data_IF_799743912039
#
_entry.id   IF_799743912039
#
_cell.length_a   1.000
_cell.length_b   1.000
_cell.length_c   1.000
_cell.angle_alpha   90.00
_cell.angle_beta   90.00
_cell.angle_gamma   90.00
#
_symmetry.space_group_name_H-M   'P 1'
#
loop_
_entity.id
_entity.type
_entity.pdbx_description
1 polymer ?
#
# COMPACT_ATOMS: atom_id res chain seq x y z
N UNK A 1 9.13 -8.35 -11.41
CA UNK A 1 9.81 -7.57 -10.14
C UNK A 1 11.06 -7.59 -9.44
N UNK A 2 12.25 -6.70 -9.98
CA UNK A 2 13.28 -7.07 -9.99
C UNK A 2 13.71 -7.05 -8.51
N UNK A 3 13.27 -7.43 -6.92
CA UNK A 3 14.14 -7.51 -5.87
C UNK A 3 15.81 -7.96 -6.02
N UNK A 4 16.35 -7.21 -6.28
CA UNK A 4 18.09 -7.40 -5.39
C UNK A 4 18.14 -7.32 -4.36
N UNK A 5 17.87 -8.51 -4.00
CA UNK A 5 18.33 -9.43 -2.64
C UNK A 5 19.79 -10.31 -2.59
N UNK A 6 20.19 -9.33 -1.87
CA UNK A 6 21.85 -9.68 -1.20
C UNK A 6 21.25 -10.38 -0.62
N UNK A 7 21.88 -12.05 -0.24
CA UNK A 7 21.85 -12.98 0.72
C UNK A 7 23.24 -13.53 1.27
N UNK A 8 23.89 -13.33 2.21
CA UNK A 8 25.28 -13.63 2.47
C UNK A 8 25.58 -15.05 3.28
N UNK A 9 25.69 -16.00 2.97
CA UNK A 9 26.74 -16.92 3.74
C UNK A 9 27.33 -18.43 2.73
N UNK A 10 27.24 -19.18 3.66
CA UNK A 10 27.94 -20.88 2.44
C UNK A 10 27.14 -21.16 2.00
N UNK A 11 27.20 -21.84 0.62
CA UNK A 11 26.39 -22.31 -0.65
C UNK A 11 25.22 -22.61 0.05
N UNK A 12 25.25 -23.31 1.20
CA UNK A 12 24.08 -23.97 1.84
C UNK A 12 22.40 -23.03 2.24
N UNK A 13 22.76 -21.72 3.29
CA UNK A 13 22.03 -20.52 3.64
C UNK A 13 21.49 -19.62 1.91
N UNK A 14 22.48 -19.62 0.66
CA UNK A 14 21.98 -18.85 -0.22
C UNK A 14 20.96 -19.99 -0.83
N UNK A 15 21.09 -21.46 -0.90
CA UNK A 15 20.29 -22.52 -1.31
C UNK A 15 18.69 -21.96 -1.04
N UNK A 16 18.80 -22.20 0.49
CA UNK A 16 17.58 -22.27 1.27
C UNK A 16 17.11 -20.72 1.24
N UNK A 17 17.44 -19.60 1.24
CA UNK A 17 17.14 -18.08 0.69
C UNK A 17 16.51 -17.84 -0.43
N UNK A 18 17.32 -18.75 -1.62
CA UNK A 18 16.59 -18.74 -3.01
C UNK A 18 15.18 -19.70 -3.23
N UNK A 19 15.25 -21.14 -2.32
CA UNK A 19 13.90 -21.50 -2.29
C UNK A 19 12.99 -20.86 -1.40
N UNK A 20 13.31 -20.11 -0.28
CA UNK A 20 12.03 -19.15 -0.01
C UNK A 20 11.66 -18.15 -0.65
N UNK A 21 12.45 -17.43 -1.30
CA UNK A 21 11.81 -16.37 -2.11
C UNK A 21 10.79 -16.92 -3.05
N UNK A 22 11.07 -17.96 -3.86
CA UNK A 22 9.81 -18.66 -4.10
C UNK A 22 8.77 -19.36 -3.80
N UNK A 23 8.96 -19.76 -2.61
CA UNK A 23 7.51 -21.09 -1.86
C UNK A 23 7.07 -19.40 -0.90
N UNK A 24 7.58 -18.20 -0.49
CA UNK A 24 6.87 -17.32 0.15
C UNK A 24 6.39 -16.01 -0.93
N UNK A 25 6.50 -15.86 -2.11
CA UNK A 25 6.55 -15.11 -3.05
C UNK A 25 5.36 -14.84 -2.67
N UNK A 26 4.91 -13.56 -2.24
CA UNK A 26 3.73 -12.25 -2.05
C UNK A 26 2.61 -12.46 -3.22
N UNK A 27 1.58 -12.41 -2.84
CA UNK A 27 0.87 -13.32 -4.56
C UNK A 27 0.53 -12.43 -5.21
N UNK A 28 1.22 -11.26 -4.98
CA UNK A 28 1.16 -10.45 -6.55
C UNK A 28 2.34 -10.15 -7.06
N UNK A 29 3.20 -10.69 -6.50
CA UNK A 29 5.10 -10.64 -6.88
C UNK A 29 5.09 -11.97 -7.86
N UNK A 30 6.14 -11.61 -9.09
CA UNK A 30 6.36 -12.75 -9.74
C UNK A 30 7.68 -12.11 -9.71
N UNK A 31 8.57 -13.17 -9.52
CA UNK A 31 10.12 -13.25 -9.96
C UNK A 31 10.50 -13.99 -11.16
N UNK A 32 10.82 -12.41 -11.78
CA UNK A 32 11.20 -12.55 -13.38
C UNK A 32 12.43 -13.25 -13.56
N UNK A 33 13.46 -12.72 -12.62
CA UNK A 33 14.60 -13.77 -12.60
C UNK A 33 15.78 -13.47 -11.46
N UNK A 34 16.66 -14.11 -10.96
CA UNK A 34 17.24 -14.27 -10.11
C UNK A 34 19.02 -14.07 -10.27
N UNK A 35 19.38 -12.93 -10.04
CA UNK A 35 21.18 -13.08 -10.78
C UNK A 35 21.74 -12.88 -9.16
N UNK A 36 23.16 -13.31 -9.10
CA UNK A 36 23.88 -13.49 -8.13
C UNK A 36 25.62 -12.98 -8.70
N UNK A 37 25.57 -12.28 -7.78
CA UNK A 37 27.16 -11.61 -7.95
C UNK A 37 28.11 -12.21 -6.48
N UNK A 38 29.15 -12.56 -6.73
CA UNK A 38 30.27 -12.42 -5.22
C UNK A 38 30.62 -11.17 -5.64
N UNK A 39 30.24 -9.90 -4.10
CA UNK A 39 31.05 -9.34 -3.93
C UNK A 39 32.04 -9.43 -3.01
N UNK A 40 33.31 -8.87 -2.99
CA UNK A 40 34.38 -8.67 -2.41
C UNK A 40 33.60 -7.37 -1.25
N UNK A 41 34.27 -7.39 0.41
CA UNK A 41 33.71 -6.59 0.97
C UNK A 41 35.07 -5.94 1.45
N UNK A 42 35.29 -4.91 1.42
CA UNK A 42 36.60 -4.40 2.54
C UNK A 42 36.65 -4.61 4.21
N UNK A 43 35.14 -4.58 4.10
CA UNK A 43 34.36 -4.89 5.63
C UNK A 43 33.06 -6.09 5.82
N UNK A 44 33.31 -7.13 6.46
CA UNK A 44 31.67 -7.78 5.45
C UNK A 44 30.67 -7.01 6.88
N UNK A 45 29.34 -7.13 5.85
CA UNK A 45 28.49 -6.40 7.09
C UNK A 45 28.09 -7.32 7.99
N UNK A 46 27.98 -7.08 9.30
CA UNK A 46 27.57 -7.06 10.18
C UNK A 46 26.11 -7.57 10.66
N UNK A 47 25.32 -7.03 9.56
CA UNK A 47 23.71 -6.77 10.15
C UNK A 47 23.44 -6.71 8.58
N UNK A 48 22.00 -6.61 8.74
CA UNK A 48 20.85 -7.06 7.50
C UNK A 48 20.47 -5.49 7.30
N UNK A 49 20.25 -5.04 6.67
CA UNK A 49 20.23 -3.69 6.36
C UNK A 49 19.09 -3.57 4.93
N UNK A 50 17.90 -3.43 4.48
CA UNK A 50 17.06 -2.74 3.31
C UNK A 50 17.68 -1.01 3.50
N UNK A 51 18.21 -0.60 1.70
CA UNK A 51 18.82 0.66 1.72
C UNK A 51 17.61 0.93 0.89
N UNK A 52 18.12 2.20 0.97
CA UNK A 52 17.34 3.20 0.06
C UNK A 52 17.46 2.95 -1.26
N UNK A 53 16.30 3.12 -1.95
CA UNK A 53 16.93 3.13 -3.83
C UNK A 53 17.20 3.96 -4.55
N UNK A 54 18.31 3.69 -5.10
CA UNK A 54 19.15 4.19 -5.82
C UNK A 54 18.47 4.66 -7.14
N UNK A 55 18.67 5.30 -7.87
CA UNK A 55 18.13 6.15 -9.40
C UNK A 55 19.12 5.18 -10.26
N UNK A 56 18.42 4.40 -11.32
CA UNK A 56 19.28 3.58 -12.00
C UNK A 56 18.11 3.30 -13.40
N UNK A 57 18.76 3.11 -14.95
CA UNK A 57 17.37 2.56 -15.98
C UNK A 57 17.14 1.86 -15.49
N UNK A 58 15.50 1.76 -15.13
CA UNK A 58 14.93 0.36 -14.70
C UNK A 58 14.16 -0.16 -15.76
N UNK A 59 13.80 -1.25 -15.56
CA UNK A 59 12.15 -2.35 -16.50
C UNK A 59 11.97 -2.52 -15.64
N UNK A 60 11.10 -1.97 -14.53
CA UNK A 60 10.69 -2.59 -13.39
C UNK A 60 9.19 -2.44 -13.49
N UNK A 61 8.39 -4.20 -13.86
CA UNK A 61 6.82 -4.11 -13.83
C UNK A 61 6.13 -3.25 -12.47
N UNK A 62 5.40 -2.31 -12.89
CA UNK A 62 4.43 -1.76 -11.27
C UNK A 62 3.29 -2.73 -12.15
N UNK A 63 3.11 -2.99 -10.54
CA UNK A 63 1.77 -4.04 -9.93
C UNK A 63 1.03 -3.51 -10.12
N UNK A 64 -0.38 -4.00 -10.71
CA UNK A 64 -1.33 -3.55 -10.68
C UNK A 64 -2.21 -3.20 -9.34
N UNK A 65 -2.93 -1.95 -9.68
CA UNK A 65 -3.53 -1.81 -8.45
C UNK A 65 -4.37 -3.13 -7.78
N UNK A 66 -4.47 -3.34 -6.69
CA UNK A 66 -5.51 -4.41 -5.89
C UNK A 66 -6.22 -4.54 -4.93
N UNK A 67 -7.45 -5.15 -5.23
CA UNK A 67 -8.63 -4.79 -4.25
C UNK A 67 -8.12 -5.29 -2.80
N UNK A 68 -8.67 -4.79 -1.77
CA UNK A 68 -8.61 -4.57 -0.17
C UNK A 68 -8.93 -6.92 0.17
N UNK A 69 -7.33 -6.86 0.50
CA UNK A 69 -8.08 -8.11 1.26
C UNK A 69 -8.37 -8.27 2.41
N UNK A 70 -8.65 -9.67 2.64
CA UNK A 70 -9.61 -10.37 3.98
C UNK A 70 -9.01 -9.48 5.34
N UNK A 71 -7.66 -9.66 5.32
CA UNK A 71 -6.82 -8.92 6.84
C UNK A 71 -7.60 -7.36 6.73
N UNK A 72 -7.20 -6.60 6.08
CA UNK A 72 -7.24 -5.48 5.82
C UNK A 72 -8.81 -5.21 6.17
N UNK A 73 -9.71 -6.08 5.08
CA UNK A 73 -11.32 -5.77 5.27
C UNK A 73 -11.68 -6.05 7.16
N UNK A 74 -10.52 -7.11 7.36
CA UNK A 74 -11.17 -7.36 8.84
C UNK A 74 -10.77 -6.20 9.71
N UNK A 75 -10.08 -5.81 9.84
CA UNK A 75 -9.76 -4.40 10.67
C UNK A 75 -10.22 -3.55 10.56
N UNK A 76 -10.96 -2.86 9.28
CA UNK A 76 -11.66 -2.22 9.03
C UNK A 76 -12.82 -2.21 9.02
N UNK A 77 -13.31 -3.30 9.77
CA UNK A 77 -14.76 -3.84 10.19
C UNK A 77 -14.72 -4.17 12.11
N UNK A 78 -13.35 -4.36 12.31
CA UNK A 78 -12.81 -4.75 14.20
C UNK A 78 -13.03 -3.52 14.65
N UNK A 79 -14.18 -3.07 15.70
CA UNK A 79 -14.38 -1.67 16.70
C UNK A 79 -13.08 -2.30 17.75
N UNK A 80 -12.37 -0.51 17.90
CA UNK A 80 -11.53 -0.78 18.64
C UNK A 80 -9.82 -0.44 17.74
N UNK A 81 -9.62 -1.33 16.63
CA UNK A 81 -8.91 -0.93 15.65
C UNK A 81 -8.96 0.39 15.77
N UNK A 82 -7.26 0.78 15.08
CA UNK A 82 -6.97 1.81 15.08
C UNK A 82 -7.45 2.57 13.54
N UNK A 83 -7.34 1.41 12.56
CA UNK A 83 -7.86 2.01 11.38
C UNK A 83 -9.85 1.35 11.07
N UNK A 84 -10.33 1.19 12.00
CA UNK A 84 -11.64 1.05 12.38
C UNK A 84 -12.43 1.98 11.25
N UNK A 85 -13.53 1.96 10.71
CA UNK A 85 -14.07 2.79 8.99
C UNK A 85 -13.10 3.29 8.61
N UNK A 86 -11.42 2.90 8.38
CA UNK A 86 -10.85 4.10 7.59
C UNK A 86 -10.80 3.66 6.40
N UNK A 87 -11.18 4.68 4.95
CA UNK A 87 -11.71 4.27 4.05
C UNK A 87 -10.91 4.09 3.05
N UNK A 88 -9.36 4.21 3.46
CA UNK A 88 -8.10 4.63 2.46
C UNK A 88 -6.75 3.40 2.98
N UNK A 89 -7.58 2.31 3.49
CA UNK A 89 -7.23 1.08 4.22
C UNK A 89 -6.06 0.26 3.71
N UNK A 90 -4.74 0.02 3.59
CA UNK A 90 -3.71 -0.85 2.68
C UNK A 90 -2.61 -1.26 3.49
N UNK A 91 -2.37 -2.43 2.73
CA UNK A 91 -1.23 -2.90 3.06
C UNK A 91 -0.56 -3.46 2.01
N UNK A 92 0.94 -3.96 2.21
CA UNK A 92 1.95 -4.36 1.22
C UNK A 92 1.06 -5.67 0.27
N UNK A 93 -0.06 -6.40 0.87
CA UNK A 93 -0.71 -6.98 -0.11
C UNK A 93 -1.40 -6.75 -0.93
N UNK A 94 -2.35 -5.31 -0.86
CA UNK A 94 -3.40 -4.64 -1.39
C UNK A 94 -2.98 -3.16 -1.54
N UNK A 95 -4.29 -2.73 -2.43
CA UNK A 95 -4.42 -1.08 -2.49
C UNK A 95 -3.96 -0.34 -3.41
N UNK A 96 -3.80 0.94 -3.66
CA UNK A 96 -3.22 1.46 -5.01
C UNK A 96 -1.60 0.88 -5.06
N UNK A 97 -1.34 0.84 -6.49
CA UNK A 97 0.11 0.86 -6.85
C UNK A 97 0.42 1.78 -8.19
N UNK A 98 -0.15 1.06 -8.93
CA UNK A 98 0.27 1.82 -10.44
C UNK A 98 -0.35 3.54 -10.71
N UNK A 99 -1.86 3.69 -10.04
CA UNK A 99 -2.64 4.69 -9.89
C UNK A 99 -2.02 6.18 -9.15
N UNK A 100 -1.27 5.54 -8.54
CA UNK A 100 -0.96 6.59 -7.05
C UNK A 100 0.62 6.95 -7.50
N UNK A 101 1.69 6.28 -8.33
CA UNK A 101 3.16 6.57 -8.79
C UNK A 101 3.35 7.81 -9.69
N UNK A 102 3.82 8.78 -9.16
CA UNK A 102 4.37 9.79 -9.95
C UNK A 102 6.05 9.33 -10.91
N UNK A 103 6.94 8.56 -10.29
CA UNK A 103 7.99 8.75 -10.45
C UNK A 103 8.56 7.32 -10.09
N UNK A 104 9.54 6.89 -10.56
CA UNK A 104 10.20 5.72 -10.09
C UNK A 104 11.91 6.06 -9.23
N UNK A 105 12.00 5.56 -8.31
CA UNK A 105 11.60 4.54 -7.70
C UNK A 105 10.75 4.92 -6.91
N UNK A 106 9.90 3.21 -7.01
CA UNK A 106 8.77 2.86 -5.76
C UNK A 106 8.83 3.54 -4.60
N UNK A 107 9.02 4.35 -3.94
CA UNK A 107 9.24 5.07 -2.80
C UNK A 107 7.92 6.06 -2.39
N UNK A 108 7.81 6.40 -1.05
CA UNK A 108 7.02 7.22 -0.51
C UNK A 108 6.90 8.79 -1.56
N UNK A 109 8.50 9.35 -1.28
CA UNK A 109 8.07 11.08 -2.16
C UNK A 109 7.61 10.89 -3.60
N UNK A 110 7.66 10.06 -4.38
CA UNK A 110 7.29 9.74 -5.53
C UNK A 110 6.33 9.22 -5.77
N UNK A 111 5.52 9.17 -4.91
CA UNK A 111 4.06 8.85 -4.63
C UNK A 111 2.96 10.15 -4.26
N UNK A 112 1.76 9.92 -4.58
CA UNK A 112 0.44 10.81 -4.20
C UNK A 112 0.78 10.91 -2.96
N UNK A 113 0.96 9.94 -1.74
CA UNK A 113 1.14 10.01 -0.36
C UNK A 113 2.49 10.74 -0.32
N UNK A 114 3.52 11.21 -0.77
CA UNK A 114 3.86 12.02 -0.39
C UNK A 114 3.80 13.63 0.20
N UNK A 115 2.66 13.84 0.04
CA UNK A 115 1.71 15.20 0.60
C UNK A 115 1.75 14.40 2.24
N UNK A 116 1.43 13.30 2.65
CA UNK A 116 0.90 13.05 3.84
C UNK A 116 2.11 12.36 4.79
N UNK A 117 2.50 12.96 5.51
CA UNK A 117 3.61 12.47 6.71
C UNK A 117 3.23 11.12 7.49
N UNK A 118 3.76 10.91 7.63
CA UNK A 118 3.69 9.57 8.58
C UNK A 118 3.47 10.11 10.59
N UNK A 119 2.23 9.24 10.76
CA UNK A 119 2.98 9.41 12.32
C UNK A 119 3.90 8.42 12.40
N UNK A 120 4.04 8.99 14.27
CA UNK A 120 5.04 7.77 14.98
C UNK A 120 4.37 6.43 14.44
N UNK A 121 3.26 5.90 14.96
CA UNK A 121 2.52 4.78 14.70
C UNK A 121 2.64 4.01 13.61
N UNK A 122 1.98 4.74 12.84
CA UNK A 122 2.90 4.39 10.80
C UNK A 122 3.76 3.97 10.87
N UNK A 123 4.73 5.03 10.98
CA UNK A 123 6.11 4.67 10.84
C UNK A 123 6.46 3.62 11.51
N UNK A 124 6.34 3.23 12.90
CA UNK A 124 6.67 2.39 13.56
C UNK A 124 6.37 1.10 12.69
N UNK A 125 5.22 0.87 12.25
CA UNK A 125 4.45 -0.53 11.60
C UNK A 125 5.51 -0.73 9.98
N UNK A 126 5.73 0.93 9.59
CA UNK A 126 6.69 0.87 8.01
C UNK A 126 7.57 0.24 8.30
N UNK A 127 8.41 0.27 9.68
CA UNK A 127 9.58 -0.12 9.65
C UNK A 127 9.87 -1.54 10.54
N UNK A 128 8.52 -2.36 10.99
CA UNK A 128 8.91 -3.45 11.73
C UNK A 128 8.98 -4.66 10.85
N UNK A 129 9.72 -5.12 10.39
CA UNK A 129 9.65 -6.18 9.60
C UNK A 129 8.52 -7.54 9.56
N UNK A 130 8.16 -7.34 11.18
CA UNK A 130 7.08 -8.82 11.67
C UNK A 130 5.74 -8.01 11.32
N UNK A 131 5.59 -6.64 11.37
CA UNK A 131 4.29 -5.68 10.18
C UNK A 131 3.72 -6.15 9.06
N UNK A 132 2.77 -6.13 8.83
CA UNK A 132 2.19 -6.86 7.37
C UNK A 132 2.43 -5.35 6.52
N UNK A 133 2.27 -4.04 7.25
CA UNK A 133 2.57 -3.18 6.93
C UNK A 133 4.19 -2.58 6.30
N UNK A 134 5.04 -3.54 6.34
CA UNK A 134 6.76 -3.19 6.55
C UNK A 134 6.77 -3.13 5.20
N UNK A 135 7.14 -1.62 4.91
CA UNK A 135 8.10 -0.70 3.56
C UNK A 135 6.13 -0.82 2.80
N UNK A 136 5.13 -0.79 3.67
CA UNK A 136 3.84 -0.53 2.71
C UNK A 136 3.84 0.94 2.20
N UNK A 137 4.75 1.22 1.01
CA UNK A 137 4.50 2.78 0.73
C UNK A 137 3.27 4.25 0.81
N UNK A 138 1.95 3.11 0.69
CA UNK A 138 0.84 4.41 0.92
C UNK A 138 0.37 4.07 2.28
N UNK A 139 0.86 3.65 3.24
CA UNK A 139 0.41 3.08 4.53
C UNK A 139 0.17 4.84 5.10
N UNK A 140 -0.86 4.33 5.27
CA UNK A 140 -1.80 5.60 6.12
C UNK A 140 -2.89 5.22 7.55
N UNK A 141 -3.28 6.42 8.08
CA UNK A 141 -4.25 6.25 9.45
C UNK A 141 -5.12 7.29 9.45
N UNK A 142 -6.03 7.41 9.89
CA UNK A 142 -7.27 8.27 10.13
C UNK A 142 -6.81 9.69 10.34
N UNK A 143 -4.91 9.48 11.37
CA UNK A 143 -4.44 10.68 11.74
C UNK A 143 -3.64 11.23 11.11
N UNK A 144 -3.11 10.67 10.23
CA UNK A 144 -2.11 10.83 8.94
C UNK A 144 -2.38 11.07 7.81
N UNK A 145 -3.43 10.33 7.20
CA UNK A 145 -4.13 10.09 5.48
C UNK A 145 -5.05 10.98 5.21
N UNK A 146 -4.81 10.90 4.28
CA UNK A 146 -6.60 11.74 3.67
C UNK A 146 -7.25 10.63 4.46
N UNK A 147 -8.43 11.82 3.83
CA UNK A 147 -10.53 11.57 4.85
C UNK A 147 -10.80 12.19 3.23
N UNK A 148 -12.13 11.36 3.93
CA UNK A 148 -13.39 11.62 2.92
C UNK A 148 -13.63 12.97 3.40
N UNK A 149 -14.59 13.67 1.74
CA UNK A 149 -15.14 15.09 1.93
C UNK A 149 -15.92 14.72 1.18
N UNK A 150 -17.58 15.33 1.74
CA UNK A 150 -18.93 15.50 0.90
C UNK A 150 -19.00 17.19 0.25
N UNK A 151 -19.32 17.07 -0.66
CA UNK A 151 -19.72 18.22 -1.06
C UNK A 151 -21.40 18.24 -1.57
N UNK A 152 -21.94 19.24 -1.47
CA UNK A 152 -23.01 19.43 -2.23
C UNK A 152 -23.32 21.15 -2.47
N UNK A 153 -24.51 21.44 -3.02
CA UNK A 153 -24.50 22.80 -3.35
C UNK A 153 -24.89 23.72 -1.93
N UNK A 154 -25.23 22.83 -0.95
CA UNK A 154 -25.69 23.81 0.41
C UNK A 154 -24.66 22.79 1.36
N UNK A 155 -24.13 21.87 1.38
CA UNK A 155 -23.49 21.30 2.63
C UNK A 155 -22.02 20.91 2.20
N UNK A 156 -21.12 20.26 3.22
CA UNK A 156 -20.22 20.01 3.46
C UNK A 156 -19.49 19.54 4.42
N UNK A 157 -19.21 17.87 4.36
CA UNK A 157 -18.80 17.24 5.52
C UNK A 157 -17.50 16.73 5.25
N UNK A 158 -16.95 16.37 6.53
CA UNK A 158 -15.64 15.26 6.34
C UNK A 158 -15.79 14.03 7.28
N UNK A 159 -14.78 13.37 7.54
CA UNK A 159 -14.55 11.89 7.37
C UNK A 159 -15.93 11.20 6.96
N UNK A 160 -15.97 10.99 8.64
CA UNK A 160 -17.00 10.00 8.75
C UNK A 160 -18.34 10.63 8.12
N UNK A 161 -18.94 11.80 8.87
CA UNK A 161 -19.98 12.56 8.60
C UNK A 161 -20.44 12.78 6.77
N UNK A 162 -19.51 13.08 6.22
CA UNK A 162 -19.21 12.70 4.38
C UNK A 162 -19.59 11.28 3.85
N UNK A 163 -18.92 10.23 4.85
CA UNK A 163 -19.57 9.05 4.13
C UNK A 163 -21.36 8.86 4.70
N UNK A 164 -21.58 9.33 5.75
CA UNK A 164 -23.20 9.29 6.18
C UNK A 164 -23.71 10.43 5.26
N UNK A 165 -23.71 11.22 4.70
CA UNK A 165 -24.30 12.15 4.07
C UNK A 165 -24.24 11.40 2.37
N UNK A 166 -22.97 10.84 1.81
CA UNK A 166 -23.14 10.09 1.13
C UNK A 166 -24.36 8.80 1.19
N UNK A 167 -24.04 8.10 2.16
CA UNK A 167 -25.09 6.74 2.12
C UNK A 167 -26.91 7.57 2.09
N UNK A 168 -26.89 8.65 3.09
CA UNK A 168 -28.58 9.38 3.07
C UNK A 168 -28.50 9.59 2.03
N UNK A 169 -27.84 10.61 0.81
CA UNK A 169 -28.16 10.98 -0.01
C UNK A 169 -28.73 9.54 -1.46
N UNK A 170 -28.07 8.76 -1.10
CA UNK A 170 -28.16 7.41 -1.67
C UNK A 170 -29.21 6.43 -1.27
N UNK A 171 -29.76 6.48 -0.12
CA UNK A 171 -31.02 5.93 0.43
C UNK A 171 -32.32 6.54 -0.01
N UNK A 172 -32.00 8.15 0.03
CA UNK A 172 -33.13 9.23 -0.57
C UNK A 172 -33.35 8.50 -2.38
N UNK A 173 -32.44 7.86 -3.12
CA UNK A 173 -33.09 7.91 -4.44
C UNK A 173 -31.70 8.83 -5.16
N UNK A 174 -30.57 9.86 -4.69
CA UNK A 174 -30.05 10.72 -5.23
C UNK A 174 -28.84 9.85 -6.11
N UNK A 175 -28.31 11.04 -6.79
CA UNK A 175 -26.58 10.49 -7.52
C UNK A 175 -25.77 11.15 -6.66
N UNK A 176 -24.71 10.40 -6.93
CA UNK A 176 -23.55 10.88 -5.97
C UNK A 176 -22.43 10.74 -7.02
N UNK A 177 -21.71 11.54 -7.31
CA UNK A 177 -20.19 11.25 -7.87
C UNK A 177 -19.12 10.89 -6.35
N UNK A 178 -18.23 9.40 -6.93
CA UNK A 178 -17.30 9.05 -5.61
C UNK A 178 -16.25 8.90 -6.34
N UNK A 179 -14.56 9.65 -5.58
CA UNK A 179 -13.86 9.37 -6.45
C UNK A 179 -13.18 8.07 -6.08
N UNK A 180 -12.86 6.93 -7.20
CA UNK A 180 -12.23 5.67 -6.70
C UNK A 180 -10.54 5.87 -7.07
N UNK A 181 -10.17 4.66 -7.17
CA UNK A 181 -8.58 4.91 -7.44
C UNK A 181 -8.26 5.33 -8.91
N UNK A 182 -9.24 4.99 -9.51
CA UNK A 182 -8.56 5.61 -11.11
C UNK A 182 -9.50 6.70 -11.76
N UNK A 183 -10.32 7.34 -11.16
CA UNK A 183 -10.90 8.19 -11.21
C UNK A 183 -12.26 8.76 -10.58
N UNK A 184 -13.59 9.34 -11.10
CA UNK A 184 -14.50 9.58 -10.35
C UNK A 184 -15.77 8.09 -11.28
N UNK A 185 -16.28 8.19 -9.84
CA UNK A 185 -17.62 7.22 -10.51
C UNK A 185 -18.57 7.42 -10.05
N UNK A 186 -20.02 7.73 -11.08
CA UNK A 186 -21.25 7.98 -10.50
C UNK A 186 -21.85 6.62 -10.12
N UNK A 187 -22.31 6.79 -8.88
CA UNK A 187 -23.27 5.77 -7.67
C UNK A 187 -24.40 6.14 -8.21
N UNK A 188 -25.50 5.30 -8.11
CA UNK A 188 -26.95 5.61 -8.59
C UNK A 188 -27.15 4.20 -7.79
N UNK A 189 -28.53 4.47 -6.70
CA UNK A 189 -29.14 3.17 -6.43
C UNK A 189 -30.03 2.60 -7.59
N UNK A 190 -29.37 1.22 -7.48
CA UNK A 190 -29.83 0.41 -8.54
C UNK A 190 -31.33 -0.15 -7.45
N UNK A 191 -32.73 0.30 -7.86
CA UNK A 191 -33.43 0.04 -7.13
C UNK A 191 -33.55 -1.53 -7.85
N UNK A 192 -33.31 -2.73 -7.23
CA UNK A 192 -33.70 -4.10 -7.52
C UNK A 192 -35.56 -3.85 -6.92
N UNK A 193 -36.06 -3.90 -8.05
CA UNK A 193 -38.01 -4.48 -8.20
C UNK A 193 -37.51 -6.03 -7.34
#
# INVERSE_FOLDING_TARGET
>A
MTATASSFGCWKIRRKFIAALYQDCPPLARIDSVEHASLVWERAPTDFTIRQSAGGSMNTQIVPDAATCPACLAEMNTPGERRYRYPFINCTHCGPRFTIIRAMPYDRPFTVMAAFPLCPECDSEYRDPYDRRFHAQPVACPSCGPHLEWRSQHERAEKEAALQAAVAQLNAGGIIAVKGLGGFSSGLRCAQR
#
